data_IF_870238573871
#
_entry.id   IF_870238573871
#
_cell.length_a   1.000
_cell.length_b   1.000
_cell.length_c   1.000
_cell.angle_alpha   90.00
_cell.angle_beta   90.00
_cell.angle_gamma   90.00
#
_symmetry.space_group_name_H-M   'P 1'
#
loop_
_entity.id
_entity.type
_entity.pdbx_description
1 polymer ?
#
# COMPACT_ATOMS: atom_id res chain seq x y z
N UNK A 1 -16.96 -34.07 -1.99
CA UNK A 1 -17.50 -33.22 -2.97
C UNK A 1 -18.37 -32.50 -1.98
N UNK A 2 -18.27 -31.34 -1.54
CA UNK A 2 -19.53 -30.20 -0.74
C UNK A 2 -18.41 -28.71 -0.94
N UNK A 3 -19.06 -28.41 -2.33
CA UNK A 3 -18.69 -27.20 -2.59
C UNK A 3 -19.51 -26.32 -2.15
N UNK A 4 -19.91 -25.73 -1.23
CA UNK A 4 -21.24 -24.34 -1.02
C UNK A 4 -20.29 -23.20 -0.78
N UNK A 5 -20.61 -22.45 -1.54
CA UNK A 5 -21.10 -20.99 -1.83
C UNK A 5 -20.31 -20.09 -0.46
N UNK A 6 -19.35 -19.53 -0.70
CA UNK A 6 -18.47 -18.36 0.24
C UNK A 6 -19.07 -17.11 -0.64
N UNK A 7 -19.36 -16.78 -1.53
CA UNK A 7 -18.74 -15.36 -2.53
C UNK A 7 -19.88 -14.66 -3.01
N UNK A 8 -21.11 -13.85 -1.90
CA UNK A 8 -22.18 -13.09 -1.75
C UNK A 8 -21.98 -12.48 -0.85
N UNK A 9 -20.85 -12.28 -0.47
CA UNK A 9 -20.53 -10.81 0.82
C UNK A 9 -19.98 -9.62 0.20
N UNK A 10 -19.69 -9.59 -0.89
CA UNK A 10 -19.18 -8.20 -1.68
C UNK A 10 -20.57 -7.57 -2.84
N UNK A 11 -21.54 -7.19 -1.87
CA UNK A 11 -22.77 -6.33 -2.81
C UNK A 11 -21.94 -4.68 -2.59
N UNK A 12 -22.36 -4.24 -3.90
CA UNK A 12 -22.88 -3.06 -4.31
C UNK A 12 -21.39 -2.52 -4.52
N UNK A 13 -20.31 -2.39 -6.08
CA UNK A 13 -20.14 -1.40 -5.99
C UNK A 13 -21.27 -0.62 -6.25
N UNK A 14 -21.19 0.97 -5.81
CA UNK A 14 -22.21 2.22 -5.99
C UNK A 14 -21.34 2.77 -7.06
N UNK A 15 -22.65 2.80 -8.04
CA UNK A 15 -22.19 3.55 -9.52
C UNK A 15 -21.43 4.88 -9.38
N UNK A 16 -20.65 5.31 -9.54
CA UNK A 16 -19.64 6.30 -9.50
C UNK A 16 -20.77 6.95 -10.46
N UNK A 17 -21.23 8.05 -9.76
CA UNK A 17 -21.63 9.41 -10.51
C UNK A 17 -20.90 10.32 -10.68
N UNK A 18 -21.44 10.75 -11.95
CA UNK A 18 -20.34 11.77 -13.11
C UNK A 18 -20.53 13.19 -11.96
N UNK A 19 -18.96 12.68 -11.39
CA UNK A 19 -18.56 13.99 -10.55
C UNK A 19 -17.91 14.71 -11.97
N UNK A 20 -19.22 16.21 -11.98
CA UNK A 20 -18.73 17.33 -12.66
C UNK A 20 -17.38 17.34 -12.78
N UNK A 21 -15.99 17.77 -13.25
CA UNK A 21 -14.99 18.24 -13.38
C UNK A 21 -15.38 19.28 -13.32
N UNK A 22 -16.08 20.23 -12.74
CA UNK A 22 -15.72 21.72 -12.36
C UNK A 22 -14.11 22.16 -12.09
N UNK A 23 -12.94 22.16 -12.60
CA UNK A 23 -11.98 23.23 -13.11
C UNK A 23 -11.39 23.27 -11.35
N UNK A 24 -11.27 22.56 -11.26
CA UNK A 24 -9.65 22.13 -9.86
C UNK A 24 -9.02 22.85 -10.61
N UNK A 25 -8.86 24.33 -9.86
CA UNK A 25 -7.57 24.80 -9.93
C UNK A 25 -6.83 24.19 -9.25
N UNK A 26 -5.48 24.50 -9.25
CA UNK A 26 -4.35 23.04 -8.84
C UNK A 26 -4.20 23.68 -7.63
N UNK A 27 -4.43 23.14 -6.24
CA UNK A 27 -4.20 23.67 -5.12
C UNK A 27 -2.99 24.44 -5.16
N UNK A 28 -3.15 25.65 -4.42
CA UNK A 28 -1.62 26.17 -4.16
C UNK A 28 -0.74 25.19 -3.53
N UNK A 29 0.53 25.03 -4.18
CA UNK A 29 1.12 23.92 -3.28
C UNK A 29 1.59 24.48 -1.88
N UNK A 30 0.63 24.41 -1.15
CA UNK A 30 1.10 24.58 0.22
C UNK A 30 2.91 24.44 0.60
N UNK A 31 3.66 24.92 0.87
CA UNK A 31 5.02 24.73 1.40
C UNK A 31 5.35 24.26 2.43
N UNK A 32 5.31 22.59 2.97
CA UNK A 32 5.85 21.93 3.88
C UNK A 32 5.32 21.57 5.15
N UNK A 33 5.12 20.27 4.55
CA UNK A 33 4.55 19.03 5.38
C UNK A 33 6.04 17.91 4.70
N UNK A 34 6.87 18.58 5.52
CA UNK A 34 8.34 18.04 5.48
C UNK A 34 7.68 17.12 6.70
N UNK A 35 7.14 15.76 6.62
CA UNK A 35 6.65 14.70 7.50
C UNK A 35 7.92 14.17 7.36
N UNK A 36 9.23 14.78 7.86
CA UNK A 36 10.41 13.97 8.39
C UNK A 36 9.64 12.68 9.70
N UNK A 37 9.07 11.75 9.21
CA UNK A 37 9.11 10.64 9.71
C UNK A 37 10.29 9.86 9.55
N UNK A 38 11.03 10.85 10.84
CA UNK A 38 11.85 9.82 11.92
C UNK A 38 11.81 9.15 12.65
N UNK A 39 11.29 7.98 11.98
CA UNK A 39 10.50 6.36 12.58
C UNK A 39 12.34 5.88 13.03
N UNK A 40 13.00 6.87 13.91
CA UNK A 40 14.07 6.22 14.49
C UNK A 40 13.72 5.20 15.38
N UNK A 41 13.59 3.83 14.95
CA UNK A 41 13.13 2.31 15.59
C UNK A 41 14.88 2.40 16.26
N UNK A 42 14.97 3.50 17.57
CA UNK A 42 15.37 3.40 19.01
C UNK A 42 15.28 2.55 19.51
N UNK A 43 16.55 1.32 19.13
CA UNK A 43 16.89 0.00 20.03
C UNK A 43 16.58 0.56 21.28
N UNK A 44 15.19 0.20 21.87
CA UNK A 44 15.03 0.58 23.33
C UNK A 44 15.42 -0.68 23.28
N UNK A 45 16.51 -0.86 23.60
CA UNK A 45 17.75 -1.67 24.82
C UNK A 45 16.72 -1.29 26.06
N UNK A 46 14.96 -2.67 25.97
CA UNK A 46 14.98 -2.18 27.28
C UNK A 46 15.99 -2.77 28.47
N UNK A 47 16.22 -2.08 28.90
CA UNK A 47 16.97 -1.80 30.22
C UNK A 47 15.91 -2.74 31.37
N UNK A 48 16.04 -4.26 31.32
CA UNK A 48 16.06 -5.08 31.93
C UNK A 48 16.83 -4.56 33.12
N UNK A 49 16.80 -3.62 33.88
CA UNK A 49 16.74 -3.39 34.93
C UNK A 49 15.76 -4.25 35.27
N UNK A 50 16.37 -5.32 36.20
CA UNK A 50 15.61 -6.56 36.58
C UNK A 50 15.40 -5.27 38.26
N UNK A 51 14.03 -4.67 38.17
CA UNK A 51 13.60 -4.25 39.39
C UNK A 51 13.41 -5.21 40.38
N UNK A 52 14.27 -5.31 41.06
CA UNK A 52 15.01 -4.77 42.72
C UNK A 52 14.02 -3.88 43.10
N UNK A 53 12.43 -3.44 43.05
CA UNK A 53 11.59 -2.63 43.42
C UNK A 53 11.55 -3.58 44.39
N UNK A 54 12.45 -3.01 45.74
CA UNK A 54 12.25 -3.48 47.31
C UNK A 54 10.48 -3.56 47.22
N UNK A 55 10.09 -4.51 47.85
CA UNK A 55 8.24 -4.33 47.55
C UNK A 55 8.31 -2.66 48.56
N UNK A 56 7.89 -2.21 47.65
CA UNK A 56 6.66 -1.19 48.07
C UNK A 56 5.79 -1.47 49.04
N UNK A 57 6.25 -0.38 50.10
CA UNK A 57 5.27 -1.38 51.72
C UNK A 57 3.85 -0.81 51.01
N UNK A 58 2.97 -1.26 50.19
CA UNK A 58 1.65 -1.19 49.53
C UNK A 58 0.93 -1.31 51.06
N UNK A 59 0.30 -0.39 51.59
CA UNK A 59 -0.36 0.25 52.89
C UNK A 59 -1.71 -1.18 52.44
N UNK A 60 -1.83 -1.68 53.36
CA UNK A 60 -2.37 -3.15 53.25
C UNK A 60 -3.90 -2.60 52.52
N UNK A 61 -4.63 -2.96 51.41
CA UNK A 61 -5.43 -2.47 50.79
C UNK A 61 -6.87 -2.42 52.04
N UNK A 62 -7.69 -1.83 52.51
CA UNK A 62 -8.63 -1.36 53.62
C UNK A 62 -9.51 -2.13 53.70
N UNK A 63 -10.20 -2.98 52.50
CA UNK A 63 -11.38 -3.89 52.04
C UNK A 63 -10.45 -5.55 52.28
N UNK A 64 -9.32 -5.65 52.39
CA UNK A 64 -8.96 -7.26 52.40
C UNK A 64 -8.84 -6.80 54.01
N UNK A 65 -8.61 -5.83 55.00
CA UNK A 65 -8.11 -5.41 56.07
C UNK A 65 -9.62 -5.72 57.03
N UNK A 66 -10.96 -5.18 56.48
CA UNK A 66 -11.68 -5.68 56.70
C UNK A 66 -12.35 -6.80 56.83
N UNK A 67 -12.40 -7.28 55.80
CA UNK A 67 -12.36 -8.49 55.39
C UNK A 67 -11.75 -9.62 55.99
N UNK A 68 -10.78 -9.63 56.56
CA UNK A 68 -9.58 -10.22 57.81
C UNK A 68 -10.51 -10.03 58.78
N UNK A 69 -10.49 -9.42 59.18
CA UNK A 69 -10.53 -8.83 60.45
C UNK A 69 -12.31 -9.83 60.89
N UNK A 70 -13.30 -9.55 59.96
CA UNK A 70 -14.66 -9.97 59.41
C UNK A 70 -14.41 -11.61 59.84
N UNK A 71 -13.53 -12.15 58.87
CA UNK A 71 -13.34 -13.76 59.04
C UNK A 71 -13.04 -14.16 60.46
N UNK A 72 -12.10 -13.65 60.99
CA UNK A 72 -11.75 -14.10 62.45
C UNK A 72 -12.26 -13.35 63.21
N UNK A 73 -13.07 -12.71 63.54
CA UNK A 73 -14.24 -12.68 64.25
C UNK A 73 -15.25 -13.68 64.24
N UNK A 74 -15.54 -14.70 63.15
CA UNK A 74 -16.48 -15.16 62.81
C UNK A 74 -15.58 -16.66 63.44
N UNK A 75 -14.53 -16.69 63.54
CA UNK A 75 -13.71 -18.24 63.92
C UNK A 75 -13.84 -18.24 65.02
N UNK A 76 -13.49 -16.86 65.89
CA UNK A 76 -13.08 -17.29 67.83
C UNK A 76 -14.61 -17.09 68.03
N UNK A 77 -15.95 -16.53 67.33
CA UNK A 77 -17.05 -16.59 67.71
C UNK A 77 -17.79 -18.48 67.43
N UNK A 78 -17.07 -19.15 67.01
CA UNK A 78 -17.46 -20.09 67.01
C UNK A 78 -16.55 -21.50 67.70
N UNK A 79 -15.59 -20.52 68.44
CA UNK A 79 -15.16 -20.98 69.71
C UNK A 79 -13.69 -21.70 68.90
N UNK A 80 -13.31 -21.82 67.17
CA UNK A 80 -11.72 -21.77 66.87
C UNK A 80 -11.09 -20.63 67.04
N UNK A 81 -9.73 -21.05 67.41
CA UNK A 81 -8.76 -20.54 67.45
C UNK A 81 -8.19 -19.86 66.27
N UNK A 82 -7.57 -18.45 66.33
CA UNK A 82 -7.51 -17.46 65.76
C UNK A 82 -6.72 -18.31 64.10
N UNK A 83 -7.22 -17.93 63.05
CA UNK A 83 -6.66 -18.36 61.55
C UNK A 83 -5.35 -18.22 61.48
N UNK A 84 -4.14 -19.21 61.66
CA UNK A 84 -2.79 -18.03 61.23
C UNK A 84 -2.32 -18.87 59.86
N UNK A 85 -2.24 -18.28 59.32
CA UNK A 85 -1.76 -18.74 57.92
C UNK A 85 -0.49 -18.57 57.90
N UNK A 86 0.89 -19.93 57.91
CA UNK A 86 1.69 -19.91 57.38
C UNK A 86 1.98 -19.24 56.14
N UNK A 87 2.38 -18.72 55.49
CA UNK A 87 3.55 -18.65 54.21
C UNK A 87 4.70 -19.15 54.52
N UNK A 88 4.97 -20.35 53.80
CA UNK A 88 6.21 -21.38 54.13
C UNK A 88 6.67 -20.73 52.53
N UNK A 89 8.11 -20.13 52.93
CA UNK A 89 8.71 -19.51 51.89
C UNK A 89 8.35 -20.93 50.67
N UNK A 90 8.22 -20.71 49.49
CA UNK A 90 8.55 -21.22 48.17
C UNK A 90 9.74 -22.19 48.24
N UNK A 91 9.58 -23.45 47.81
CA UNK A 91 11.01 -24.17 47.86
C UNK A 91 11.98 -23.60 46.60
N UNK A 92 12.93 -23.49 47.13
CA UNK A 92 13.94 -23.74 45.78
C UNK A 92 13.90 -24.46 44.92
N UNK A 93 13.94 -24.44 43.82
CA UNK A 93 14.14 -26.21 43.28
C UNK A 93 15.29 -25.54 42.50
N UNK A 94 16.23 -26.43 42.46
CA UNK A 94 17.20 -26.25 41.59
C UNK A 94 17.01 -26.85 40.37
N UNK A 95 17.42 -26.48 39.26
CA UNK A 95 17.15 -27.07 37.52
C UNK A 95 18.05 -27.85 37.01
N UNK A 96 17.54 -29.08 37.03
CA UNK A 96 18.49 -30.35 36.56
C UNK A 96 18.99 -30.11 35.27
N UNK A 97 20.66 -30.77 34.95
CA UNK A 97 21.26 -30.46 33.60
C UNK A 97 20.35 -30.23 32.46
N UNK A 98 19.06 -31.28 32.28
CA UNK A 98 17.94 -31.76 31.20
C UNK A 98 17.06 -30.40 31.17
N UNK A 99 16.71 -30.02 32.23
CA UNK A 99 16.09 -28.63 31.72
C UNK A 99 17.08 -27.35 31.64
N UNK A 100 18.23 -26.94 32.09
CA UNK A 100 19.16 -26.40 31.48
C UNK A 100 19.35 -26.21 30.29
N UNK A 101 19.34 -27.62 29.51
CA UNK A 101 19.95 -27.48 28.45
C UNK A 101 18.38 -27.58 27.44
N UNK A 102 17.16 -27.89 27.89
CA UNK A 102 16.16 -27.65 27.16
C UNK A 102 15.98 -26.09 27.37
N UNK A 103 16.34 -24.99 28.03
CA UNK A 103 16.16 -23.74 28.28
C UNK A 103 16.81 -23.23 27.57
N UNK A 104 18.03 -23.61 27.47
CA UNK A 104 19.31 -23.14 25.96
C UNK A 104 18.67 -22.88 24.74
N UNK A 105 18.20 -24.11 24.38
CA UNK A 105 17.42 -24.60 23.42
C UNK A 105 16.65 -23.66 23.13
N UNK A 106 15.56 -23.54 23.98
CA UNK A 106 14.64 -22.35 23.61
C UNK A 106 14.82 -21.09 23.44
N UNK A 107 16.13 -20.64 24.40
CA UNK A 107 16.72 -19.60 24.25
C UNK A 107 16.53 -18.91 22.47
N UNK A 108 17.72 -20.38 22.15
CA UNK A 108 18.55 -19.97 21.17
C UNK A 108 17.26 -20.40 19.98
N UNK A 109 16.45 -20.93 20.20
CA UNK A 109 15.04 -21.08 18.84
C UNK A 109 14.21 -19.16 18.88
N UNK A 110 14.36 -19.00 20.20
CA UNK A 110 13.59 -17.96 20.68
C UNK A 110 14.55 -16.77 19.40
N UNK A 111 15.29 -16.30 19.88
CA UNK A 111 17.08 -15.62 19.52
C UNK A 111 17.12 -15.68 17.58
N UNK A 112 16.31 -17.18 17.12
CA UNK A 112 16.73 -17.47 15.75
C UNK A 112 15.37 -16.66 15.38
N UNK A 113 14.54 -17.28 16.00
CA UNK A 113 13.29 -16.19 15.36
C UNK A 113 12.69 -15.15 15.63
N UNK A 114 13.19 -14.43 16.37
CA UNK A 114 12.98 -12.95 16.46
C UNK A 114 13.86 -12.34 15.43
N UNK A 115 15.56 -12.61 15.19
CA UNK A 115 16.33 -12.05 13.98
C UNK A 115 15.79 -12.29 12.18
N UNK A 116 15.06 -13.56 12.58
CA UNK A 116 14.01 -13.85 11.48
C UNK A 116 12.55 -12.91 11.21
N UNK A 117 11.90 -12.74 12.31
CA UNK A 117 11.30 -11.44 12.71
C UNK A 117 11.43 -10.14 11.59
N UNK A 118 12.70 -9.80 12.23
CA UNK A 118 13.07 -8.38 12.51
C UNK A 118 13.93 -8.45 11.04
N UNK A 119 14.28 -9.45 10.31
CA UNK A 119 14.94 -9.46 8.86
C UNK A 119 13.45 -9.60 7.93
N UNK A 120 12.85 -10.40 8.34
CA UNK A 120 11.32 -9.90 7.30
C UNK A 120 10.57 -8.94 7.28
N UNK A 121 10.66 -8.03 8.97
CA UNK A 121 9.64 -6.70 9.09
C UNK A 121 11.05 -5.87 7.38
N UNK A 122 12.26 -5.62 8.19
CA UNK A 122 13.37 -4.98 7.77
C UNK A 122 13.20 -5.11 5.75
N UNK A 123 12.85 -6.16 5.08
CA UNK A 123 13.05 -6.59 3.89
C UNK A 123 11.41 -5.96 3.42
N UNK A 124 10.70 -6.13 4.14
CA UNK A 124 8.95 -5.18 3.62
C UNK A 124 8.99 -4.00 3.52
N UNK A 125 10.10 -3.46 4.61
CA UNK A 125 10.52 -1.55 5.07
C UNK A 125 10.86 -1.14 3.30
N UNK A 126 12.16 -2.23 3.07
CA UNK A 126 12.83 -2.16 2.06
C UNK A 126 12.05 -1.83 0.60
N UNK A 127 11.06 -2.93 0.73
CA UNK A 127 10.01 -3.39 -0.57
C UNK A 127 9.24 -2.30 -0.69
N UNK A 128 8.22 -1.73 0.23
CA UNK A 128 7.28 -0.40 0.54
C UNK A 128 8.41 0.50 -0.46
N UNK A 129 9.61 0.58 0.76
CA UNK A 129 10.52 1.94 0.10
C UNK A 129 10.50 1.91 -1.10
N UNK A 130 11.06 0.87 -2.03
CA UNK A 130 11.67 1.20 -3.31
C UNK A 130 10.15 0.92 -4.08
N UNK A 131 8.63 1.22 -3.60
CA UNK A 131 7.56 1.00 -4.23
C UNK A 131 7.13 2.60 -4.65
N UNK A 132 6.94 2.65 -2.95
CA UNK A 132 6.89 4.83 -3.51
C UNK A 132 8.07 5.58 -4.36
N UNK A 133 9.33 4.84 -4.25
CA UNK A 133 10.27 5.42 -5.27
C UNK A 133 9.76 5.54 -6.56
N UNK A 134 9.74 4.01 -6.77
CA UNK A 134 8.30 4.26 -8.28
C UNK A 134 7.87 4.66 -8.22
N UNK A 135 7.15 4.79 -7.74
CA UNK A 135 5.79 5.36 -8.02
C UNK A 135 5.68 6.78 -8.04
N UNK A 136 6.65 7.63 -7.12
CA UNK A 136 7.23 8.66 -7.40
C UNK A 136 7.63 9.33 -8.96
N UNK A 137 8.43 8.46 -9.03
CA UNK A 137 9.38 8.98 -10.74
C UNK A 137 8.07 8.74 -11.57
N UNK A 138 7.33 7.57 -11.80
CA UNK A 138 6.67 7.52 -12.65
C UNK A 138 5.39 8.59 -12.51
N UNK A 139 4.65 9.15 -11.42
CA UNK A 139 3.98 10.79 -11.27
C UNK A 139 4.83 11.44 -11.71
N UNK A 140 5.88 11.48 -11.46
CA UNK A 140 6.87 12.16 -12.32
C UNK A 140 7.02 12.72 -13.72
N UNK A 141 7.12 11.57 -14.58
CA UNK A 141 7.64 11.02 -15.43
C UNK A 141 5.61 11.47 -16.42
N UNK A 142 4.37 11.03 -16.01
CA UNK A 142 3.26 11.15 -16.21
C UNK A 142 3.31 12.82 -16.40
N UNK A 143 3.41 13.81 -15.32
CA UNK A 143 3.03 15.10 -14.94
C UNK A 143 3.80 15.62 -16.46
N UNK A 144 5.11 15.84 -16.62
CA UNK A 144 5.77 16.00 -17.53
C UNK A 144 5.28 15.98 -19.45
N UNK A 145 4.42 14.68 -19.30
CA UNK A 145 3.98 14.10 -20.23
C UNK A 145 2.49 14.66 -20.53
N UNK A 146 1.46 14.90 -19.34
CA UNK A 146 0.85 15.75 -19.57
C UNK A 146 0.95 17.65 -19.90
N UNK A 147 2.01 18.18 -19.34
CA UNK A 147 2.43 19.34 -19.55
C UNK A 147 3.08 19.33 -20.73
N UNK A 148 3.60 18.46 -21.67
CA UNK A 148 4.00 18.36 -22.80
C UNK A 148 2.99 18.44 -24.14
N UNK A 149 1.72 17.63 -23.94
CA UNK A 149 0.55 17.71 -24.27
C UNK A 149 -0.39 18.98 -23.97
N UNK A 150 -0.42 19.21 -23.11
CA UNK A 150 -1.46 21.02 -22.81
C UNK A 150 -0.29 21.88 -23.64
N UNK A 151 1.22 22.01 -24.12
CA UNK A 151 1.99 23.07 -24.80
C UNK A 151 1.82 22.51 -26.12
N UNK A 152 1.39 21.28 -26.43
CA UNK A 152 0.85 21.39 -28.14
C UNK A 152 -0.48 21.26 -28.15
N UNK A 153 -1.04 21.06 -27.72
CA UNK A 153 -3.07 21.64 -27.87
C UNK A 153 -2.84 22.89 -27.74
N UNK A 154 -2.20 23.44 -26.61
CA UNK A 154 -2.15 24.97 -27.07
C UNK A 154 -1.45 25.46 -28.17
N UNK A 155 -0.47 24.85 -28.36
CA UNK A 155 -0.27 25.48 -30.01
C UNK A 155 -0.75 24.92 -30.93
N UNK A 156 -1.61 23.78 -31.21
CA UNK A 156 -2.53 23.48 -32.28
C UNK A 156 -3.71 24.80 -32.19
N UNK A 157 -4.18 24.91 -31.26
CA UNK A 157 -5.29 25.47 -30.92
C UNK A 157 -5.19 27.10 -31.50
N UNK A 158 -3.82 27.65 -31.04
CA UNK A 158 -3.41 29.10 -32.30
C UNK A 158 -3.57 28.78 -33.49
N UNK A 159 -2.95 27.96 -33.90
CA UNK A 159 -2.47 27.84 -35.73
C UNK A 159 -3.90 27.55 -36.45
N UNK A 160 -4.85 27.00 -35.30
CA UNK A 160 -6.20 26.89 -36.13
C UNK A 160 -7.00 28.55 -35.80
N UNK A 161 -6.73 28.71 -34.76
CA UNK A 161 -7.42 29.73 -34.72
C UNK A 161 -6.93 31.46 -35.53
N UNK A 162 -5.89 31.29 -35.79
CA UNK A 162 -4.87 31.72 -36.52
C UNK A 162 -5.23 31.91 -38.31
N UNK A 163 -5.61 30.36 -38.49
CA UNK A 163 -6.09 30.25 -39.92
C UNK A 163 -7.32 30.64 -39.90
N UNK A 164 -8.50 30.10 -38.97
CA UNK A 164 -9.90 30.96 -38.97
C UNK A 164 -9.88 32.02 -39.75
N UNK A 165 -9.04 33.24 -38.52
CA UNK A 165 -9.01 35.01 -38.55
C UNK A 165 -8.82 35.23 -40.12
N UNK A 166 -7.64 34.58 -40.91
CA UNK A 166 -6.87 34.64 -42.14
C UNK A 166 -8.32 33.85 -43.10
N UNK A 167 -8.98 32.78 -42.97
CA UNK A 167 -10.39 32.27 -43.87
C UNK A 167 -11.09 33.66 -44.03
N UNK A 168 -11.83 33.78 -42.79
CA UNK A 168 -12.46 34.94 -42.19
C UNK A 168 -12.05 36.29 -42.67
N UNK A 169 -10.68 36.85 -43.03
CA UNK A 169 -10.36 37.97 -43.83
C UNK A 169 -10.21 37.54 -45.32
N UNK A 170 -10.08 36.34 -45.49
CA UNK A 170 -10.26 36.00 -47.28
C UNK A 170 -11.85 36.28 -47.97
N UNK A 171 -12.82 35.64 -47.08
CA UNK A 171 -13.89 35.78 -47.72
C UNK A 171 -14.68 37.30 -47.14
N UNK A 172 -14.12 37.85 -46.34
CA UNK A 172 -14.33 39.55 -46.50
C UNK A 172 -14.18 40.09 -47.70
N UNK A 173 -12.73 40.11 -47.90
CA UNK A 173 -12.14 40.12 -49.01
C UNK A 173 -13.12 39.97 -50.46
N UNK A 174 -13.32 38.59 -50.71
CA UNK A 174 -14.22 37.99 -51.89
C UNK A 174 -15.56 38.81 -51.63
N UNK A 175 -16.20 38.90 -50.44
CA UNK A 175 -17.52 39.75 -50.68
C UNK A 175 -17.11 41.19 -51.45
N UNK A 176 -16.54 42.14 -50.59
CA UNK A 176 -15.95 43.52 -51.26
C UNK A 176 -15.51 42.49 -52.66
N UNK A 177 -15.28 42.12 -53.59
CA UNK A 177 -14.60 42.21 -54.68
C UNK A 177 -15.89 41.25 -55.78
N UNK A 178 -16.87 40.53 -55.36
CA UNK A 178 -17.77 40.20 -56.00
C UNK A 178 -19.42 40.22 -55.91
N UNK A 179 -19.50 41.06 -54.37
CA UNK A 179 -20.73 41.37 -54.66
C UNK A 179 -21.23 40.14 -53.68
N UNK A 180 -22.07 40.49 -52.79
CA UNK A 180 -22.87 39.53 -52.04
C UNK A 180 -23.98 38.45 -52.73
N UNK A 181 -24.44 38.90 -53.93
CA UNK A 181 -25.65 37.86 -55.05
C UNK A 181 -24.68 37.10 -55.76
N UNK A 182 -23.66 37.35 -56.64
CA UNK A 182 -22.62 36.91 -57.21
C UNK A 182 -21.91 35.70 -56.50
N UNK A 183 -21.35 35.43 -55.08
CA UNK A 183 -20.87 34.92 -54.16
C UNK A 183 -21.99 33.65 -54.04
N UNK A 184 -23.08 34.32 -53.36
CA UNK A 184 -23.91 33.42 -53.49
C UNK A 184 -24.57 31.99 -54.20
N UNK A 185 -24.37 32.70 -55.62
CA UNK A 185 -24.54 31.81 -57.02
C UNK A 185 -23.60 31.07 -56.86
N UNK A 186 -22.14 31.27 -57.20
CA UNK A 186 -21.43 30.38 -56.71
C UNK A 186 -21.31 29.34 -55.68
N UNK A 187 -21.72 29.62 -54.71
CA UNK A 187 -21.53 29.19 -53.65
C UNK A 187 -22.70 27.80 -53.92
N UNK A 188 -24.09 28.25 -54.09
CA UNK A 188 -25.00 27.36 -54.66
C UNK A 188 -24.67 26.51 -56.21
N UNK A 189 -23.84 26.90 -56.35
CA UNK A 189 -23.00 26.22 -57.92
C UNK A 189 -22.13 25.00 -57.26
N UNK A 190 -21.41 25.08 -56.37
CA UNK A 190 -20.51 23.99 -55.05
C UNK A 190 -21.27 23.26 -54.49
N UNK A 191 -22.49 23.06 -54.16
CA UNK A 191 -23.08 22.85 -53.21
C UNK A 191 -23.79 21.47 -54.30
N UNK A 192 -24.56 21.48 -55.44
CA UNK A 192 -24.51 20.91 -56.07
C UNK A 192 -23.69 19.71 -56.52
N UNK A 193 -22.77 19.19 -56.60
CA UNK A 193 -22.02 18.14 -56.73
C UNK A 193 -21.99 17.19 -55.68
N UNK A 194 -22.78 16.62 -55.32
CA UNK A 194 -23.04 15.55 -54.49
C UNK A 194 -22.45 14.41 -54.73
N UNK A 195 -21.01 14.25 -54.44
CA UNK A 195 -20.00 12.68 -54.37
C UNK A 195 -19.93 12.56 -55.65
N UNK A 196 -19.26 12.97 -56.68
CA UNK A 196 -18.61 12.29 -57.66
C UNK A 196 -17.23 12.32 -56.85
N UNK A 197 -16.95 11.46 -56.12
CA UNK A 197 -15.01 11.57 -54.93
C UNK A 197 -14.38 11.44 -56.34
N UNK A 198 -13.94 13.18 -57.17
CA UNK A 198 -12.24 12.70 -57.89
C UNK A 198 -11.43 11.91 -57.18
N UNK A 199 -11.33 10.71 -57.74
CA UNK A 199 -10.03 10.05 -57.36
C UNK A 199 -8.57 10.93 -57.59
N UNK A 200 -8.64 11.41 -56.75
CA UNK A 200 -6.89 12.95 -57.23
C UNK A 200 -6.20 11.12 -56.74
N UNK A 201 -6.21 10.60 -57.40
CA UNK A 201 -5.01 9.40 -57.71
C UNK A 201 -3.49 10.46 -57.63
N UNK A 202 -3.21 10.84 -56.57
CA UNK A 202 -2.05 10.99 -56.18
C UNK A 202 -0.90 9.94 -55.42
N UNK A 203 -0.42 9.26 -56.89
CA UNK A 203 1.11 8.60 -56.66
C UNK A 203 1.58 9.44 -56.02
N UNK A 204 1.35 9.34 -53.99
CA UNK A 204 2.43 9.66 -53.37
C UNK A 204 3.23 8.69 -53.70
N UNK A 205 5.01 8.76 -54.29
CA UNK A 205 6.10 7.86 -53.47
C UNK A 205 5.69 7.74 -52.15
N UNK A 206 6.07 6.42 -51.63
CA UNK A 206 6.46 5.94 -50.36
C UNK A 206 7.41 6.65 -49.94
N UNK A 207 7.24 7.68 -48.84
CA UNK A 207 8.50 8.46 -48.24
C UNK A 207 9.01 7.29 -46.97
N UNK A 208 9.68 6.47 -47.50
CA UNK A 208 9.74 5.82 -46.67
C UNK A 208 11.43 6.19 -46.14
N UNK A 209 10.95 7.29 -44.99
CA UNK A 209 12.10 7.50 -44.58
C UNK A 209 11.66 8.23 -42.78
N UNK A 210 10.68 6.88 -42.15
CA UNK A 210 10.37 7.71 -40.90
C UNK A 210 11.54 6.63 -40.27
N UNK A 211 12.91 7.60 -39.70
CA UNK A 211 13.88 7.07 -39.00
C UNK A 211 13.45 6.53 -37.58
N UNK A 212 13.35 4.76 -37.03
CA UNK A 212 12.93 4.83 -36.16
C UNK A 212 13.44 5.96 -34.60
N UNK A 213 12.59 6.38 -34.02
CA UNK A 213 12.53 6.80 -32.54
C UNK A 213 13.43 5.90 -31.92
N UNK A 214 14.78 6.32 -31.62
CA UNK A 214 15.42 5.11 -30.85
C UNK A 214 15.05 4.98 -29.13
N UNK A 215 13.78 3.45 -29.64
CA UNK A 215 13.80 3.83 -28.27
C UNK A 215 14.90 3.49 -27.69
N UNK A 216 14.99 4.61 -26.85
CA UNK A 216 15.86 4.75 -24.90
C UNK A 216 15.55 3.44 -24.55
N UNK A 217 15.92 2.28 -25.25
CA UNK A 217 16.66 1.20 -24.07
C UNK A 217 17.37 1.65 -22.79
N UNK A 218 16.31 1.86 -21.79
CA UNK A 218 17.23 2.11 -20.58
C UNK A 218 16.96 0.67 -20.21
N UNK A 219 18.15 0.20 -20.16
CA UNK A 219 18.88 -0.94 -19.89
C UNK A 219 18.21 -1.26 -18.21
N UNK A 220 16.98 -0.98 -17.58
CA UNK A 220 16.84 -1.70 -16.52
C UNK A 220 17.56 -2.94 -16.69
N UNK A 221 18.19 -2.87 -15.95
CA UNK A 221 19.56 -4.12 -15.05
C UNK A 221 18.34 -4.41 -14.11
N UNK A 222 17.66 -5.44 -14.94
CA UNK A 222 16.93 -6.17 -13.32
C UNK A 222 18.24 -6.90 -13.25
N UNK A 223 18.36 -6.88 -12.10
CA UNK A 223 18.96 -7.78 -11.57
C UNK A 223 17.84 -8.61 -10.37
N UNK A 224 17.30 -9.42 -11.86
CA UNK A 224 16.79 -10.88 -11.02
C UNK A 224 17.25 -10.98 -10.02
N UNK A 225 17.09 -11.48 -8.60
CA UNK A 225 17.76 -11.79 -7.92
C UNK A 225 17.82 -13.08 -8.21
N UNK A 226 18.72 -13.98 -8.95
CA UNK A 226 19.23 -15.47 -9.47
C UNK A 226 18.46 -16.60 -7.75
N UNK A 227 17.47 -16.47 -8.56
CA UNK A 227 16.69 -17.56 -7.18
C UNK A 227 17.54 -18.69 -6.93
N UNK A 228 18.42 -18.24 -5.89
CA UNK A 228 19.32 -20.25 -5.21
C UNK A 228 18.21 -21.08 -5.14
N UNK A 229 17.84 -21.70 -5.91
CA UNK A 229 17.13 -23.01 -6.18
C UNK A 229 17.71 -23.61 -5.01
N UNK A 230 17.43 -23.91 -3.86
CA UNK A 230 17.83 -24.48 -2.27
C UNK A 230 16.73 -25.54 -2.91
N UNK A 231 17.40 -26.36 -3.78
CA UNK A 231 16.94 -28.02 -3.54
C UNK A 231 17.24 -28.25 -2.60
N UNK A 232 16.23 -28.27 -1.52
CA UNK A 232 16.09 -28.88 0.05
C UNK A 232 15.41 -30.08 -0.34
N UNK A 233 16.23 -31.00 -0.67
CA UNK A 233 16.13 -32.54 -0.76
C UNK A 233 15.25 -32.94 0.61
N UNK A 234 14.14 -33.93 0.14
CA UNK A 234 13.92 -34.71 1.07
C UNK A 234 12.35 -33.96 1.73
N UNK A 235 11.10 -34.83 1.10
CA UNK A 235 10.08 -34.72 1.91
C UNK A 235 10.02 -35.27 3.26
N UNK A 236 9.43 -33.99 3.92
CA UNK A 236 8.96 -34.47 5.41
C UNK A 236 7.38 -34.75 5.47
N UNK A 237 7.22 -36.51 5.21
CA UNK A 237 6.30 -36.30 5.61
C UNK A 237 5.29 -36.38 6.66
N UNK A 238 4.64 -35.40 6.49
CA UNK A 238 3.89 -35.34 7.73
C UNK A 238 2.38 -35.86 7.94
N UNK A 239 2.77 -37.65 7.90
CA UNK A 239 1.82 -38.52 8.11
C UNK A 239 1.83 -38.94 9.31
N UNK A 240 1.43 -38.40 9.99
CA UNK A 240 2.18 -39.02 12.25
C UNK A 240 1.38 -37.87 12.98
N UNK A 241 0.08 -37.36 13.16
CA UNK A 241 -0.73 -37.13 13.98
C UNK A 241 -1.28 -38.26 14.41
N UNK A 242 -0.35 -38.86 15.51
CA UNK A 242 -1.86 -39.87 16.40
C UNK A 242 -2.42 -39.20 17.18
N UNK A 243 -3.32 -39.70 16.95
CA UNK A 243 -5.18 -39.39 17.48
C UNK A 243 -4.59 -39.63 18.65
N UNK A 244 -4.49 -38.83 19.87
CA UNK A 244 -4.36 -39.28 21.12
C UNK A 244 -5.57 -39.06 21.76
N UNK A 245 -6.49 -40.37 21.91
CA UNK A 245 -7.54 -40.12 22.29
C UNK A 245 -7.29 -41.04 23.75
N UNK A 246 -7.73 -39.54 24.53
CA UNK A 246 -7.45 -39.80 26.25
C UNK A 246 -8.30 -40.67 26.74
N UNK A 247 -8.04 -41.04 27.99
CA UNK A 247 -9.22 -42.07 28.56
C UNK A 247 -10.43 -41.51 29.21
N UNK A 248 -11.40 -42.09 29.10
CA UNK A 248 -12.78 -42.19 29.32
C UNK A 248 -12.75 -42.16 31.23
N UNK A 249 -12.62 -41.32 31.69
CA UNK A 249 -12.95 -41.57 32.88
C UNK A 249 -14.13 -42.00 33.28
N UNK A 250 -14.54 -42.72 34.39
CA UNK A 250 -15.71 -43.40 34.21
C UNK A 250 -16.24 -42.95 35.71
#
# INVERSE_FOLDING_TARGET
MMAENFFDIFGGVPAFGALDMEELEPPDVLPGLSHSESSSSSDQQENRTDYNVAPTREEPNPVKLSLKDKIQKKYIEKGQTPLHVSFDPPPKYELTEEEKHKQEQRKLRNRRSANVSREKRKHKEESLKKEVDTLENDHKKLKREVQQLMVLRDKMDKTFKNHLARCQQTDERLKQKFGLAELEALKRGFSGTNGTAVHLSRKSKPATNVSPVSALDSHSVSTEPQSVSRQTSEGFDASGISQFTGPDFL
#
